data_IF_684299502154
#
_entry.id   IF_684299502154
#
_cell.length_a   1.000
_cell.length_b   1.000
_cell.length_c   1.000
_cell.angle_alpha   90.00
_cell.angle_beta   90.00
_cell.angle_gamma   90.00
#
_symmetry.space_group_name_H-M   'P 1'
#
loop_
_entity.id
_entity.type
_entity.pdbx_description
1 polymer ?
#
# COMPACT_ATOMS: atom_id res chain seq x y z
N UNK A 1 -0.01 16.43 -6.50
CA UNK A 1 -0.65 16.39 -5.63
C UNK A 1 -0.20 16.19 -4.01
N UNK A 2 -1.12 17.16 -3.21
CA UNK A 2 -1.03 17.24 -1.68
C UNK A 2 -1.41 15.99 -1.04
N UNK A 3 -0.69 15.45 -0.21
CA UNK A 3 -0.77 14.31 0.59
C UNK A 3 -2.26 14.76 1.09
N UNK A 4 -3.20 13.35 1.44
CA UNK A 4 -4.64 13.85 2.29
C UNK A 4 -4.46 12.98 3.60
N UNK A 5 -4.83 13.57 4.49
CA UNK A 5 -4.98 12.37 6.00
C UNK A 5 -6.23 11.28 5.07
N UNK A 6 -5.46 10.06 5.98
CA UNK A 6 -6.29 8.88 5.27
C UNK A 6 -6.10 7.84 6.88
N UNK A 7 -6.85 6.56 6.81
CA UNK A 7 -6.53 5.69 7.70
C UNK A 7 -5.89 4.40 6.63
N UNK A 8 -4.27 4.16 7.85
CA UNK A 8 -3.54 3.19 6.69
C UNK A 8 -4.99 1.91 6.27
N UNK A 9 -5.08 1.00 5.63
CA UNK A 9 -5.52 0.34 5.28
C UNK A 9 -5.09 -1.17 6.25
N UNK A 10 -4.03 -1.40 6.55
CA UNK A 10 -3.39 -2.62 7.41
C UNK A 10 -3.09 -2.22 8.88
N UNK A 11 -3.05 -1.05 9.05
CA UNK A 11 -3.23 -0.80 10.99
C UNK A 11 -4.67 -0.26 11.65
N UNK A 12 -5.13 0.99 10.37
CA UNK A 12 -6.23 1.59 11.06
C UNK A 12 -5.35 2.86 11.48
N UNK A 13 -4.12 3.06 11.63
CA UNK A 13 -3.41 3.88 12.02
C UNK A 13 -3.38 5.00 11.14
N UNK A 14 -3.39 6.99 12.13
CA UNK A 14 -3.07 7.82 10.79
C UNK A 14 -2.39 7.78 9.68
N UNK A 15 -2.42 7.87 8.24
CA UNK A 15 -1.63 7.71 7.32
C UNK A 15 -1.69 8.45 6.62
N UNK A 16 -1.04 8.91 5.47
CA UNK A 16 -0.96 10.32 4.22
C UNK A 16 -1.26 9.19 3.41
N UNK A 17 -1.88 9.33 2.21
CA UNK A 17 -2.66 8.38 0.86
C UNK A 17 -2.04 10.81 -0.07
N UNK A 18 -1.85 9.75 -0.95
CA UNK A 18 -1.40 10.79 -2.13
C UNK A 18 -1.73 9.80 -3.01
N UNK A 19 -2.54 10.52 -4.52
CA UNK A 19 -2.66 9.74 -5.41
C UNK A 19 -2.06 9.72 -6.32
N UNK A 20 -1.45 8.35 -6.87
CA UNK A 20 0.01 8.44 -7.57
C UNK A 20 -0.88 7.95 -8.79
N UNK A 21 -0.65 8.39 -10.39
CA UNK A 21 -0.82 7.96 -11.24
C UNK A 21 0.06 7.22 -12.24
N UNK A 22 1.45 6.82 -11.46
CA UNK A 22 1.93 5.58 -11.69
C UNK A 22 1.84 4.78 -11.17
N UNK A 23 0.47 4.31 -10.08
CA UNK A 23 0.13 3.27 -9.75
C UNK A 23 -0.75 2.91 -10.39
N UNK A 24 -1.65 3.93 -10.66
CA UNK A 24 -3.25 3.68 -10.92
C UNK A 24 -3.68 3.88 -9.60
N UNK A 25 -3.14 4.67 -8.40
CA UNK A 25 -3.99 4.05 -7.56
C UNK A 25 -3.64 5.43 -6.21
N UNK A 26 -3.09 4.79 -5.05
CA UNK A 26 -2.75 5.70 -4.41
C UNK A 26 -1.52 5.05 -3.50
N UNK A 27 -0.49 6.36 -3.07
CA UNK A 27 0.47 5.95 -2.24
C UNK A 27 0.33 6.63 -0.95
N UNK A 28 0.08 5.32 0.25
CA UNK A 28 0.29 5.44 1.45
C UNK A 28 1.57 5.64 2.14
N UNK A 29 1.42 6.57 3.26
CA UNK A 29 2.82 6.96 4.26
C UNK A 29 2.17 6.75 5.62
N UNK A 30 2.48 5.34 5.57
CA UNK A 30 2.48 5.17 7.33
C UNK A 30 3.28 5.37 8.36
N UNK A 31 3.19 5.92 9.39
CA UNK A 31 4.49 5.84 10.82
C UNK A 31 4.66 4.78 11.58
N UNK A 32 4.06 3.79 11.00
CA UNK A 32 3.75 2.34 11.56
C UNK A 32 3.79 1.16 10.23
N UNK A 33 3.17 1.43 9.06
CA UNK A 33 3.31 0.38 8.11
C UNK A 33 4.33 0.70 7.72
N UNK A 34 4.86 2.10 7.41
CA UNK A 34 6.02 2.74 6.41
C UNK A 34 5.16 3.10 5.11
N UNK A 35 6.00 3.43 3.97
CA UNK A 35 4.93 4.12 2.63
C UNK A 35 5.22 2.75 1.81
N UNK A 36 4.08 2.90 1.57
CA UNK A 36 3.64 1.60 0.32
C UNK A 36 2.54 1.83 -0.56
N UNK A 37 2.54 1.94 -1.85
CA UNK A 37 1.62 1.91 -2.94
C UNK A 37 0.23 1.24 -2.80
N UNK A 38 -0.91 1.33 -3.18
CA UNK A 38 -2.32 0.71 -3.35
C UNK A 38 -3.04 0.52 -4.50
N UNK A 39 -3.41 -0.04 -5.44
CA UNK A 39 -3.61 0.23 -6.56
C UNK A 39 -5.59 0.85 -5.89
N UNK A 40 -6.17 1.69 -7.16
CA UNK A 40 -7.75 2.11 -6.54
C UNK A 40 -7.97 0.83 -6.81
N UNK A 41 -8.11 -0.46 -7.57
CA UNK A 41 -8.72 -1.63 -7.23
C UNK A 41 -8.41 -2.43 -5.67
N UNK A 42 -7.51 -2.22 -5.50
CA UNK A 42 -6.89 -3.00 -4.62
C UNK A 42 -8.06 -1.97 -3.05
N UNK A 43 -8.02 -1.17 -3.18
CA UNK A 43 -8.69 -0.21 -2.28
C UNK A 43 -9.79 -0.62 -1.01
N UNK A 44 -10.84 -0.89 -1.96
CA UNK A 44 -12.05 -1.62 -1.75
C UNK A 44 -11.99 -3.19 -0.75
N UNK A 45 -10.72 -3.69 -1.07
CA UNK A 45 -11.27 -5.16 -1.02
C UNK A 45 -10.81 -5.19 1.00
N UNK A 46 -11.43 -5.41 1.59
CA UNK A 46 -11.47 -5.46 3.16
C UNK A 46 -10.45 -6.89 3.77
N UNK A 47 -10.22 -7.73 2.82
CA UNK A 47 -9.26 -8.67 2.86
C UNK A 47 -7.45 -8.41 2.63
N UNK A 48 -7.59 -7.49 3.07
CA UNK A 48 -5.61 -7.63 3.22
C UNK A 48 -4.97 -8.84 3.91
N UNK A 49 -4.07 -9.26 3.08
CA UNK A 49 -3.17 -10.58 3.90
C UNK A 49 -3.00 -10.18 5.38
N UNK A 50 -2.90 -10.90 5.82
CA UNK A 50 -2.52 -10.58 7.36
C UNK A 50 -0.95 -10.57 6.79
N UNK A 51 -0.52 -11.34 5.98
CA UNK A 51 1.22 -11.22 5.72
C UNK A 51 1.49 -9.52 5.27
N UNK A 52 0.58 -8.98 5.03
CA UNK A 52 1.13 -7.67 4.30
C UNK A 52 2.15 -6.99 4.60
N UNK A 53 2.07 -6.49 6.49
CA UNK A 53 2.53 -5.83 7.17
C UNK A 53 4.08 -5.94 6.79
N UNK A 54 4.44 -7.51 6.96
CA UNK A 54 5.78 -8.19 7.11
C UNK A 54 6.30 -7.87 5.56
N UNK A 55 5.74 -8.52 4.46
CA UNK A 55 5.56 -8.13 3.14
C UNK A 55 6.27 -6.74 2.84
N UNK A 56 5.70 -6.15 2.98
CA UNK A 56 5.86 -4.35 2.75
C UNK A 56 7.00 -4.18 3.08
N UNK A 57 7.31 -4.66 4.99
CA UNK A 57 8.85 -4.37 5.50
C UNK A 57 10.26 -5.02 5.05
N UNK A 58 9.49 -6.07 4.28
CA UNK A 58 10.64 -7.38 3.42
C UNK A 58 11.59 -6.55 2.03
N UNK A 59 9.82 -6.27 1.69
CA UNK A 59 10.40 -5.24 0.23
C UNK A 59 10.91 -4.21 0.01
N UNK A 60 10.63 -3.39 1.24
CA UNK A 60 11.12 -1.72 2.17
C UNK A 60 12.86 -2.32 2.26
N UNK A 61 13.55 -3.49 2.81
CA UNK A 61 14.43 -3.89 3.22
C UNK A 61 15.39 -4.04 1.88
N UNK A 62 14.89 -4.51 0.97
CA UNK A 62 15.22 -5.05 -0.31
C UNK A 62 15.06 -3.64 -1.01
N UNK A 63 14.83 -2.98 -0.98
CA UNK A 63 15.08 -1.29 -1.01
C UNK A 63 14.02 -0.65 -2.13
N UNK A 64 12.91 -1.85 -2.66
CA UNK A 64 12.06 -1.58 -3.38
C UNK A 64 10.90 -0.79 -2.48
N UNK A 65 10.03 -0.11 -3.46
CA UNK A 65 8.38 0.43 -2.92
C UNK A 65 7.67 -0.45 -3.10
N UNK A 66 7.15 -0.93 -1.76
CA UNK A 66 6.32 -1.91 -2.00
C UNK A 66 5.13 -1.41 -2.43
N UNK A 67 4.01 -2.57 -3.09
CA UNK A 67 2.55 -1.80 -3.64
C UNK A 67 1.93 -2.78 -3.39
N UNK A 68 0.58 -2.42 -3.31
CA UNK A 68 -0.58 -3.54 -3.25
C UNK A 68 -1.43 -3.45 -3.89
N UNK A 69 -1.61 -4.66 -4.78
CA UNK A 69 -2.47 -4.79 -6.21
C UNK A 69 -3.95 -5.60 -5.99
N UNK A 70 -4.32 -5.71 -7.06
CA UNK A 70 -5.39 -6.72 -6.54
C UNK A 70 -5.26 -7.72 -7.98
N UNK A 71 -5.51 -8.90 -7.62
CA UNK A 71 -4.95 -10.45 -8.08
C UNK A 71 -6.53 -10.91 -8.02
N UNK A 72 -6.67 -12.27 -9.20
CA UNK A 72 -7.73 -12.93 -9.16
C UNK A 72 -8.36 -13.48 -7.77
N UNK A 73 -7.15 -13.84 -6.97
CA UNK A 73 -7.60 -14.46 -5.85
C UNK A 73 -7.57 -13.16 -4.47
N UNK A 74 -7.73 -11.93 -4.77
CA UNK A 74 -7.59 -11.16 -3.48
C UNK A 74 -6.62 -9.98 -3.79
N UNK A 75 -6.11 -9.46 -3.19
CA UNK A 75 -5.13 -8.17 -2.96
C UNK A 75 -4.13 -8.99 -2.52
N UNK A 76 -2.41 -8.76 -2.94
CA UNK A 76 -1.05 -9.24 -3.23
C UNK A 76 -0.31 -8.00 -2.83
N UNK A 77 1.04 -8.23 -1.97
CA UNK A 77 2.23 -7.20 -1.61
C UNK A 77 2.47 -7.31 -2.75
N UNK A 78 3.34 -6.86 -3.40
CA UNK A 78 4.50 -7.06 -4.76
C UNK A 78 5.77 -5.90 -5.03
N UNK A 79 6.72 -5.63 -5.61
CA UNK A 79 7.00 -4.85 -5.59
C UNK A 79 6.49 -3.82 -6.89
N UNK A 80 6.50 -2.39 -6.17
CA UNK A 80 5.76 -1.59 -7.16
C UNK A 80 6.77 -1.26 -8.40
N UNK A 81 6.17 -1.27 -9.19
CA UNK A 81 6.98 -0.65 -10.49
C UNK A 81 7.45 0.57 -10.17
N UNK A 82 8.57 1.02 -10.34
CA UNK A 82 8.88 2.62 -10.27
C UNK A 82 8.85 3.04 -11.53
#
# INVERSE_FOLDING_TARGET
MLPQPANCPLCGTSAERIRSSALRGYKYTCPKCGSFGIETSALGINAMPPSAPQDLARLRAYGYLPCIQRDKQGVRVGPGKA
#
